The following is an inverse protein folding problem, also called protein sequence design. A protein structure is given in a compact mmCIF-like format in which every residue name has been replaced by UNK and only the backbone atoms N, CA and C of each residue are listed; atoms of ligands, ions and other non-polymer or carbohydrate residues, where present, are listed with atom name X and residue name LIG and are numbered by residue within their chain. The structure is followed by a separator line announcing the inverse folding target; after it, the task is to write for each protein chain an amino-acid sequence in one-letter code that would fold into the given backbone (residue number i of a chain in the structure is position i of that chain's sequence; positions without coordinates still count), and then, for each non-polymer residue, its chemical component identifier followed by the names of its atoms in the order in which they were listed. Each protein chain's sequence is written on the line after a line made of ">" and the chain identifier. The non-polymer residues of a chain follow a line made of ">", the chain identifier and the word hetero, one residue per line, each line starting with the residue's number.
data_IF_498510116863
#
_entry.id   IF_498510116863
#
_cell.length_a   1.000
_cell.length_b   1.000
_cell.length_c   1.000
_cell.angle_alpha   90.00
_cell.angle_beta   90.00
_cell.angle_gamma   90.00
#
_symmetry.space_group_name_H-M   'P 1'
#
loop_
_entity.id
_entity.type
_entity.pdbx_description
1 polymer ?
#
# COMPACT_ATOMS: atom_id res chain seq x y z
N UNK A 1 4.70 52.90 -32.38
CA UNK A 1 3.81 52.39 -30.63
C UNK A 1 2.59 51.46 -31.06
N UNK A 2 3.36 50.10 -31.21
CA UNK A 2 2.28 48.65 -31.00
C UNK A 2 2.77 47.43 -30.82
N UNK A 3 4.09 47.16 -30.94
CA UNK A 3 4.66 45.77 -32.12
C UNK A 3 5.59 45.28 -30.29
N UNK A 4 6.06 46.14 -29.67
CA UNK A 4 6.48 45.83 -28.34
C UNK A 4 5.48 45.52 -26.98
N UNK A 5 4.22 46.00 -27.66
CA UNK A 5 3.57 45.76 -26.45
C UNK A 5 2.48 44.64 -26.77
N UNK A 6 2.48 44.29 -27.93
CA UNK A 6 1.55 42.69 -28.18
C UNK A 6 2.90 41.92 -27.84
N UNK A 7 4.50 42.09 -28.02
CA UNK A 7 5.10 40.54 -27.73
C UNK A 7 5.03 40.12 -26.53
N UNK A 8 5.04 41.42 -24.94
CA UNK A 8 5.24 41.25 -23.78
C UNK A 8 3.64 40.57 -23.41
N UNK A 9 2.73 40.38 -24.22
CA UNK A 9 1.49 39.38 -23.96
C UNK A 9 1.27 38.59 -24.19
N UNK A 10 1.70 38.27 -25.31
CA UNK A 10 2.35 36.33 -25.35
C UNK A 10 3.10 36.21 -25.27
N UNK A 11 4.35 36.33 -24.64
CA UNK A 11 5.04 36.01 -23.85
C UNK A 11 4.36 35.44 -22.05
N UNK A 12 3.72 36.27 -21.65
CA UNK A 12 3.26 35.87 -20.30
C UNK A 12 2.02 35.30 -20.25
N UNK A 13 1.69 34.38 -21.37
CA UNK A 13 0.18 34.03 -21.14
C UNK A 13 0.37 32.30 -21.09
N UNK A 14 1.99 32.24 -22.19
CA UNK A 14 3.01 30.80 -22.44
C UNK A 14 3.36 29.74 -20.70
N UNK A 15 3.32 30.98 -20.17
CA UNK A 15 4.13 30.81 -18.52
C UNK A 15 3.01 29.83 -18.00
N UNK A 16 1.49 29.97 -18.08
CA UNK A 16 0.45 29.41 -16.94
C UNK A 16 0.05 28.06 -17.32
N UNK A 17 0.57 27.51 -18.19
CA UNK A 17 -0.24 25.91 -18.72
C UNK A 17 0.59 25.06 -17.97
N UNK A 18 1.72 24.82 -16.90
CA UNK A 18 1.86 23.49 -16.10
C UNK A 18 1.70 23.68 -15.04
N UNK A 19 0.66 23.48 -14.25
CA UNK A 19 0.52 23.34 -13.18
C UNK A 19 -0.49 22.06 -13.08
N UNK A 20 0.70 20.86 -13.31
CA UNK A 20 0.64 19.73 -12.89
C UNK A 20 0.26 19.33 -11.58
N UNK A 21 -0.99 19.50 -11.26
CA UNK A 21 -1.28 19.40 -10.09
C UNK A 21 -0.40 17.61 -9.21
N UNK A 22 0.78 17.55 -8.82
CA UNK A 22 1.20 16.31 -8.13
C UNK A 22 0.54 15.91 -7.18
N UNK A 23 -0.44 15.06 -7.67
CA UNK A 23 -1.20 13.76 -6.11
C UNK A 23 0.10 12.91 -6.26
N UNK A 24 0.45 13.52 -4.67
CA UNK A 24 1.54 12.21 -4.44
C UNK A 24 0.72 11.01 -4.96
N UNK A 25 0.81 9.97 -5.68
CA UNK A 25 0.67 8.62 -5.86
C UNK A 25 1.59 7.73 -4.89
N UNK A 26 0.84 6.60 -4.70
CA UNK A 26 1.84 5.54 -3.89
C UNK A 26 3.04 5.01 -5.03
N UNK A 27 4.07 5.60 -4.66
CA UNK A 27 5.52 4.94 -5.03
C UNK A 27 5.70 3.50 -4.98
N UNK A 28 5.63 2.70 -6.25
CA UNK A 28 5.91 1.56 -6.34
C UNK A 28 7.29 0.81 -6.21
N UNK A 29 8.26 1.77 -6.51
CA UNK A 29 10.26 2.01 -5.88
C UNK A 29 10.28 1.49 -4.96
N UNK A 30 9.14 1.96 -3.92
CA UNK A 30 9.68 1.25 -2.45
C UNK A 30 9.99 0.01 -2.32
N UNK A 31 9.00 -0.80 -3.04
CA UNK A 31 8.69 -2.00 -2.46
C UNK A 31 10.42 -2.89 -2.97
N UNK A 32 11.00 -2.71 -3.55
CA UNK A 32 12.24 -3.54 -3.59
C UNK A 32 13.01 -3.18 -2.40
N UNK A 33 12.87 -2.39 -1.35
CA UNK A 33 13.70 -1.97 -0.33
C UNK A 33 13.52 -2.10 0.78
N UNK A 34 11.56 -2.30 0.54
CA UNK A 34 11.09 -3.19 2.01
C UNK A 34 11.55 -4.27 1.88
N UNK A 35 10.99 -5.31 1.00
CA UNK A 35 11.40 -6.27 0.51
C UNK A 35 12.17 -6.90 0.91
N UNK A 36 13.64 -5.97 0.65
CA UNK A 36 15.30 -6.59 0.86
C UNK A 36 15.47 -6.39 2.46
N UNK A 37 14.71 -5.83 2.83
CA UNK A 37 14.78 -5.24 4.56
C UNK A 37 14.01 -6.75 5.58
N UNK A 38 12.78 -7.38 5.05
CA UNK A 38 11.99 -8.01 5.87
C UNK A 38 12.26 -8.75 5.38
N UNK A 39 12.46 -9.51 4.16
CA UNK A 39 12.56 -11.04 3.55
C UNK A 39 13.62 -11.26 2.69
N UNK A 40 14.74 -9.92 2.64
CA UNK A 40 16.06 -10.59 1.90
C UNK A 40 15.56 -10.64 0.53
N UNK A 41 15.84 -11.78 -0.35
CA UNK A 41 16.00 -12.20 -2.07
C UNK A 41 14.86 -13.53 -1.64
N UNK A 42 13.84 -13.63 -0.66
CA UNK A 42 12.87 -14.71 -1.10
C UNK A 42 12.18 -14.27 -2.18
N UNK A 43 11.68 -14.72 -2.53
CA UNK A 43 10.48 -15.35 -3.79
C UNK A 43 8.98 -14.77 -3.15
N UNK A 44 8.65 -13.83 -3.27
CA UNK A 44 7.31 -13.68 -2.89
C UNK A 44 5.87 -14.12 -3.96
N UNK A 45 5.19 -14.47 -3.65
CA UNK A 45 4.35 -14.79 -5.10
C UNK A 45 2.89 -13.97 -4.95
N UNK A 46 2.85 -13.57 -6.18
CA UNK A 46 1.21 -12.95 -5.74
C UNK A 46 -0.03 -13.98 -5.45
N UNK A 47 -1.04 -13.59 -5.07
CA UNK A 47 -1.89 -14.72 -5.07
C UNK A 47 -3.06 -14.07 -4.90
N UNK A 48 -4.73 -15.12 -4.96
CA UNK A 48 -6.21 -14.68 -4.92
C UNK A 48 -6.79 -15.08 -4.00
N UNK A 49 -6.05 -16.11 -3.37
CA UNK A 49 -6.37 -16.46 -2.16
C UNK A 49 -6.35 -15.49 -0.46
N UNK A 50 -5.70 -14.72 -0.83
CA UNK A 50 -5.29 -13.74 0.15
C UNK A 50 -5.94 -11.65 -0.19
N UNK A 51 -7.00 -11.40 0.78
CA UNK A 51 -7.14 -9.95 0.03
C UNK A 51 -7.13 -8.61 1.37
N UNK A 52 -6.99 -7.74 1.03
CA UNK A 52 -7.04 -6.22 1.58
C UNK A 52 -8.27 -5.87 1.24
N UNK A 53 -9.34 -5.66 1.79
CA UNK A 53 -10.27 -4.63 1.91
C UNK A 53 -10.20 -3.23 2.44
N UNK A 54 -10.28 -2.07 1.85
CA UNK A 54 -10.33 -0.92 2.49
C UNK A 54 -10.38 0.26 1.73
N UNK A 55 -11.05 1.43 2.06
CA UNK A 55 -11.51 2.49 0.87
C UNK A 55 -10.69 2.35 -0.53
N UNK A 56 -10.62 3.28 -1.15
CA UNK A 56 -9.87 3.74 -2.10
C UNK A 56 -9.08 5.45 -1.44
N UNK A 57 -10.03 5.77 -1.26
CA UNK A 57 -9.47 6.76 -0.17
C UNK A 57 -9.88 7.23 1.33
N UNK A 58 -8.43 7.15 1.91
CA UNK A 58 -9.02 6.57 3.65
C UNK A 58 -9.39 8.52 4.05
N UNK A 59 -10.95 8.57 4.85
CA UNK A 59 -10.91 10.12 5.26
C UNK A 59 -9.67 10.45 6.60
N UNK A 60 -8.74 9.14 7.05
CA UNK A 60 -7.95 9.53 7.66
C UNK A 60 -6.63 8.60 8.02
N UNK A 61 -5.54 9.37 7.60
CA UNK A 61 -4.50 8.47 7.65
C UNK A 61 -3.89 7.93 9.03
N UNK A 62 -4.69 8.38 10.38
CA UNK A 62 -4.14 8.60 11.29
C UNK A 62 -5.19 6.97 11.84
N UNK A 63 -6.13 6.45 10.91
CA UNK A 63 -7.18 5.59 11.66
C UNK A 63 -7.89 5.24 9.89
N UNK A 64 -7.13 4.17 9.38
CA UNK A 64 -7.42 3.38 8.23
C UNK A 64 -7.82 2.33 8.36
N UNK A 65 -9.42 1.95 8.01
CA UNK A 65 -9.86 0.72 7.92
C UNK A 65 -9.61 0.00 7.13
N UNK A 66 -9.20 -1.28 7.44
CA UNK A 66 -8.47 -2.55 6.61
C UNK A 66 -9.17 -3.87 7.12
N UNK A 67 -9.58 -4.67 6.05
CA UNK A 67 -10.09 -5.87 6.49
C UNK A 67 -9.30 -6.96 5.59
N UNK A 68 -8.35 -7.45 6.52
CA UNK A 68 -7.36 -8.78 5.75
C UNK A 68 -8.35 -10.09 5.74
N UNK A 69 -8.49 -10.98 5.11
CA UNK A 69 -9.00 -12.14 4.46
C UNK A 69 -8.06 -13.42 4.61
N UNK A 70 -8.07 -14.15 4.62
CA UNK A 70 -7.21 -15.30 4.01
C UNK A 70 -8.33 -17.01 3.98
N UNK A 71 -8.70 -17.05 2.61
CA UNK A 71 -9.82 -18.64 1.71
C UNK A 71 -8.50 -19.50 2.03
N UNK A 72 -8.73 -20.70 3.25
CA UNK A 72 -8.06 -21.58 3.40
C UNK A 72 -8.48 -22.65 1.66
N UNK A 73 -9.95 -22.45 1.45
CA UNK A 73 -9.99 -23.35 0.56
C UNK A 73 -9.23 -23.17 -0.71
N UNK A 74 -9.68 -21.95 -1.13
CA UNK A 74 -9.16 -21.79 -2.31
C UNK A 74 -7.48 -21.16 -2.37
N UNK A 75 -7.08 -21.83 -1.36
CA UNK A 75 -5.27 -21.25 -0.87
C UNK A 75 -5.01 -22.55 -1.63
N UNK A 76 -5.36 -24.02 -1.97
CA UNK A 76 -5.07 -25.75 -2.52
C UNK A 76 -3.90 -25.78 -1.62
N UNK A 77 -4.05 -25.87 -0.04
CA UNK A 77 -2.81 -26.60 0.70
C UNK A 77 -2.19 -25.89 1.05
N UNK A 78 -2.15 -24.58 0.61
CA UNK A 78 -0.84 -23.86 1.58
C UNK A 78 -1.52 -22.95 2.90
N UNK A 79 -0.83 -23.30 3.44
CA UNK A 79 -0.79 -23.18 4.52
C UNK A 79 -0.54 -21.71 5.80
N UNK A 80 -0.23 -20.72 5.85
CA UNK A 80 -0.47 -19.82 6.27
C UNK A 80 0.07 -19.54 8.08
N UNK A 81 1.13 -19.65 8.04
CA UNK A 81 1.28 -19.79 10.00
C UNK A 81 1.76 -18.21 10.03
N UNK A 82 2.12 -17.34 9.58
CA UNK A 82 2.45 -15.76 9.79
C UNK A 82 1.90 -15.25 8.76
N UNK A 83 1.63 -13.58 9.05
CA UNK A 83 1.34 -12.64 8.40
C UNK A 83 1.98 -11.18 8.84
N UNK A 84 2.25 -10.75 7.80
CA UNK A 84 3.15 -9.18 7.64
C UNK A 84 1.86 -8.29 7.63
N UNK A 85 1.65 -7.21 8.11
CA UNK A 85 0.74 -6.10 7.13
C UNK A 85 2.17 -4.94 6.78
N UNK A 86 2.30 -4.61 5.94
CA UNK A 86 3.54 -3.63 5.35
C UNK A 86 2.73 -2.21 5.24
N UNK A 87 3.31 -0.95 5.13
CA UNK A 87 2.87 0.20 4.58
C UNK A 87 4.15 0.82 4.15
N UNK A 88 4.57 1.00 2.75
CA UNK A 88 5.11 0.92 1.91
C UNK A 88 6.11 2.52 2.28
N UNK A 89 5.22 3.33 1.93
CA UNK A 89 5.52 4.91 2.38
C UNK A 89 5.92 5.25 4.16
N UNK A 90 5.52 4.52 4.86
CA UNK A 90 5.63 4.75 6.44
C UNK A 90 6.76 4.92 6.77
N UNK A 91 7.51 5.66 8.05
CA UNK A 91 8.85 5.43 8.33
C UNK A 91 9.05 4.35 8.57
N UNK A 92 7.69 3.50 9.44
CA UNK A 92 8.01 2.57 10.05
C UNK A 92 7.41 1.99 8.87
N UNK A 93 7.67 0.81 8.84
CA UNK A 93 6.45 -0.15 7.40
C UNK A 93 6.16 -0.76 8.71
N UNK A 94 6.39 -1.27 9.34
CA UNK A 94 5.48 -2.96 9.89
C UNK A 94 4.56 -2.55 10.50
N UNK A 95 3.74 -2.29 9.75
CA UNK A 95 1.83 -2.10 11.12
C UNK A 95 1.79 -3.52 11.87
N UNK A 96 1.92 -4.49 11.76
CA UNK A 96 1.79 -5.70 12.57
C UNK A 96 2.20 -6.96 11.88
N UNK A 97 2.31 -8.00 13.08
CA UNK A 97 2.01 -9.41 12.55
C UNK A 97 1.62 -9.70 13.18
N UNK A 98 0.72 -10.97 12.39
CA UNK A 98 0.23 -11.89 12.83
C UNK A 98 0.21 -13.37 12.88
N UNK A 99 0.29 -14.37 14.33
CA UNK A 99 0.21 -15.39 14.40
C UNK A 99 -0.55 -16.19 14.25
N UNK A 100 -1.07 -17.18 13.18
CA UNK A 100 -2.08 -18.49 12.99
C UNK A 100 -1.99 -19.24 13.36
N UNK A 101 -3.08 -19.82 14.31
CA UNK A 101 -2.82 -21.25 14.58
C UNK A 101 -3.73 -21.93 13.86
N UNK A 102 -3.75 -23.96 14.39
CA UNK A 102 -4.46 -24.35 13.44
C UNK A 102 -5.86 -24.55 13.88
N UNK A 103 -6.06 -23.92 14.70
CA UNK A 103 -7.69 -23.88 15.64
C UNK A 103 -8.19 -22.68 14.76
N UNK A 104 -7.37 -21.81 14.74
CA UNK A 104 -8.26 -20.82 13.29
C UNK A 104 -8.54 -21.17 12.19
N UNK A 105 -10.25 -21.25 11.68
CA UNK A 105 -10.32 -21.47 10.85
C UNK A 105 -10.32 -20.92 9.40
N UNK A 106 -11.10 -19.86 9.06
CA UNK A 106 -10.88 -18.85 7.66
C UNK A 106 -10.27 -17.50 8.52
N UNK A 107 -9.05 -16.62 8.15
CA UNK A 107 -8.90 -15.55 8.77
C UNK A 107 -9.47 -14.47 8.19
N UNK A 108 -10.24 -13.61 9.12
CA UNK A 108 -10.61 -12.64 8.75
C UNK A 108 -10.71 -11.38 10.07
N UNK A 109 -9.74 -10.48 10.11
CA UNK A 109 -9.65 -9.47 10.77
C UNK A 109 -9.37 -8.40 10.07
N UNK A 110 -10.97 -7.34 10.78
CA UNK A 110 -10.89 -5.99 10.57
C UNK A 110 -10.76 -5.13 11.23
N UNK A 111 -9.36 -4.28 11.41
CA UNK A 111 -8.88 -3.19 12.47
C UNK A 111 -8.72 -2.07 11.68
N UNK A 112 -7.91 -1.23 12.79
CA UNK A 112 -7.04 0.36 11.53
C UNK A 112 -5.54 0.55 11.80
N UNK A 113 -5.31 0.95 10.67
CA UNK A 113 -3.64 0.89 10.76
C UNK A 113 -3.60 2.51 10.49
N UNK A 114 -2.29 2.96 10.65
CA UNK A 114 -1.63 4.24 10.37
C UNK A 114 -1.17 4.40 9.09
N UNK A 115 -1.46 5.52 8.09
CA UNK A 115 -0.81 5.45 7.19
C UNK A 115 -0.03 7.16 6.94
N UNK A 116 0.61 7.14 6.96
CA UNK A 116 1.39 9.17 6.60
C UNK A 116 1.09 9.46 5.40
N UNK A 117 1.03 8.89 4.34
CA UNK A 117 0.68 9.14 2.72
C UNK A 117 -0.46 7.95 2.18
N UNK A 118 -0.55 8.51 0.44
CA UNK A 118 -0.73 7.12 -0.23
C UNK A 118 0.36 6.44 -0.62
N UNK A 119 0.12 5.17 -0.45
CA UNK A 119 0.88 4.13 -0.17
C UNK A 119 0.30 2.86 -0.47
N UNK A 120 0.78 1.70 -0.90
CA UNK A 120 0.51 0.47 -1.10
C UNK A 120 0.71 -0.16 0.52
N UNK A 121 -0.52 -0.61 0.73
CA UNK A 121 -0.32 -1.79 1.99
C UNK A 121 -0.22 -2.95 1.58
N UNK A 122 0.65 -4.02 2.04
CA UNK A 122 0.77 -5.54 1.77
C UNK A 122 0.67 -6.07 2.49
N UNK A 123 0.03 -7.39 2.21
CA UNK A 123 -0.60 -8.76 3.60
C UNK A 123 0.50 -9.65 3.24
N UNK A 124 1.68 -10.05 3.92
CA UNK A 124 2.62 -10.83 3.10
C UNK A 124 2.29 -12.23 4.12
N UNK A 125 1.98 -13.09 3.80
CA UNK A 125 1.58 -14.22 4.33
C UNK A 125 2.70 -15.45 4.01
N UNK A 126 2.98 -16.09 4.66
CA UNK A 126 4.65 -16.91 5.45
C UNK A 126 3.92 -18.25 5.90
N UNK A 127 4.37 -19.51 5.33
CA UNK A 127 3.66 -20.90 5.00
C UNK A 127 4.57 -21.30 6.01
N UNK A 128 3.98 -22.79 7.15
CA UNK A 128 4.80 -23.49 7.20
C UNK A 128 6.57 -24.01 7.14
N UNK A 129 6.51 -24.26 5.18
CA UNK A 129 7.41 -24.53 4.66
C UNK A 129 8.19 -22.95 4.37
N UNK A 130 7.95 -21.95 5.18
CA UNK A 130 9.16 -20.52 5.02
C UNK A 130 8.43 -20.29 2.71
N UNK A 131 7.54 -20.51 2.32
CA UNK A 131 7.39 -19.92 1.18
C UNK A 131 6.27 -18.60 1.60
N UNK A 132 6.97 -17.87 0.64
CA UNK A 132 6.25 -16.51 0.92
C UNK A 132 4.86 -15.76 0.10
N UNK A 133 4.07 -15.53 0.24
CA UNK A 133 2.18 -15.15 -1.03
C UNK A 133 1.88 -13.73 -0.07
N UNK A 134 1.78 -13.10 -1.30
CA UNK A 134 1.14 -11.95 -1.05
C UNK A 134 0.15 -11.25 -2.11
N UNK A 135 -0.47 -10.40 -1.20
CA UNK A 135 -1.71 -9.35 -1.76
C UNK A 135 -1.32 -7.91 -1.70
N UNK A 136 -1.62 -7.15 -2.18
CA UNK A 136 -0.94 -5.67 -2.07
C UNK A 136 -2.22 -4.79 -2.63
N UNK A 137 -2.72 -3.51 -1.95
CA UNK A 137 -3.36 -2.65 -2.28
C UNK A 137 -2.96 -1.44 -2.01
N UNK A 138 -3.42 -0.37 -3.23
CA UNK A 138 -2.93 0.92 -2.97
C UNK A 138 -4.26 1.95 -2.38
N UNK A 139 -3.70 2.40 -0.84
CA UNK A 139 -4.72 3.07 -0.24
C UNK A 139 -4.74 4.98 -0.29
N UNK A 140 -5.48 5.61 -0.87
CA UNK A 140 -5.02 7.17 -0.57
C UNK A 140 -5.01 7.74 0.83
N UNK A 141 -4.27 7.93 1.53
CA UNK A 141 -4.25 8.80 2.73
C UNK A 141 -3.98 10.01 2.53
N UNK A 142 -4.38 11.37 3.10
CA UNK A 142 -3.91 12.26 3.72
C UNK A 142 -3.09 12.10 4.91
N UNK A 143 -2.55 12.30 5.09
CA UNK A 143 -1.31 12.15 6.54
C UNK A 143 -2.11 12.27 7.16
N UNK A 144 -2.46 12.34 8.85
CA UNK A 144 -3.24 12.40 9.92
C UNK A 144 -2.01 13.93 10.29
N UNK A 145 -2.29 15.12 9.81
CA UNK A 145 -1.94 16.23 10.80
C UNK A 145 -3.20 15.95 11.68
N UNK A 146 -2.74 15.39 12.95
CA UNK A 146 -3.05 15.69 13.96
C UNK A 146 -3.61 17.16 14.13
#
# INVERSE_FOLDING_TARGET
>A
MNQSIIAVFICATMLTSFSTSALAEADPKLWPVVKEAFFAKRDIQEVEFMKIEAPRRAESGAQVPVTFSLDKAAANGVDIKKIYVLVDANPIQLAAIYHLTDMLGNFQLATRIRMETDSFVRLVGESADGKLYMVKREIRAAGGCG
#
